data_IF_664727754938
#
_entry.id   IF_664727754938
#
_cell.length_a   1.000
_cell.length_b   1.000
_cell.length_c   1.000
_cell.angle_alpha   90.00
_cell.angle_beta   90.00
_cell.angle_gamma   90.00
#
_symmetry.space_group_name_H-M   'P 1'
#
loop_
_entity.id
_entity.type
_entity.pdbx_description
1 polymer ?
#
# COMPACT_ATOMS: atom_id res chain seq x y z
N UNK A 1 -14.14 34.67 -44.46
CA UNK A 1 -12.96 34.45 -44.97
C UNK A 1 -12.54 32.86 -45.09
N UNK A 2 -12.36 32.43 -46.52
CA UNK A 2 -11.64 31.33 -46.33
C UNK A 2 -11.72 29.82 -45.60
N UNK A 3 -12.71 28.94 -46.04
CA UNK A 3 -12.16 27.73 -46.29
C UNK A 3 -10.67 27.30 -47.18
N UNK A 4 -9.90 26.55 -46.42
CA UNK A 4 -9.32 25.04 -47.26
C UNK A 4 -9.33 24.00 -46.70
N UNK A 5 -8.89 22.81 -47.73
CA UNK A 5 -9.02 21.52 -46.73
C UNK A 5 -7.60 20.39 -47.17
N UNK A 6 -7.49 19.18 -47.27
CA UNK A 6 -6.44 18.29 -47.72
C UNK A 6 -5.55 18.40 -46.22
N UNK A 7 -4.92 16.63 -46.31
CA UNK A 7 -5.52 15.76 -47.03
C UNK A 7 -4.65 13.99 -46.26
N UNK A 8 -5.11 13.06 -46.24
CA UNK A 8 -4.29 11.81 -46.32
C UNK A 8 -3.17 11.89 -47.18
N UNK A 9 -2.10 10.94 -46.39
CA UNK A 9 -1.37 9.90 -46.97
C UNK A 9 -0.63 9.01 -46.58
N UNK A 10 -0.55 7.69 -47.12
CA UNK A 10 0.21 6.21 -46.66
C UNK A 10 1.07 6.12 -47.19
N UNK A 11 1.89 5.41 -46.64
CA UNK A 11 2.89 4.14 -47.39
C UNK A 11 4.02 4.43 -46.80
N UNK A 12 4.78 2.94 -45.84
CA UNK A 12 5.16 1.71 -46.77
C UNK A 12 5.82 1.20 -45.58
N UNK A 13 5.13 -0.36 -45.77
CA UNK A 13 6.47 -1.51 -45.26
C UNK A 13 8.17 -1.61 -45.78
N UNK A 14 8.35 -2.22 -44.51
CA UNK A 14 9.09 -3.45 -44.84
C UNK A 14 9.50 -4.43 -43.93
N UNK A 15 9.64 -5.95 -44.44
CA UNK A 15 9.04 -7.36 -43.77
C UNK A 15 10.88 -7.84 -43.47
N UNK A 16 10.53 -8.77 -42.79
CA UNK A 16 11.78 -9.99 -42.85
C UNK A 16 13.04 -9.51 -41.63
N UNK A 17 13.06 -10.63 -40.47
CA UNK A 17 12.87 -11.88 -41.03
C UNK A 17 13.17 -13.10 -40.12
N UNK A 18 13.11 -14.20 -39.76
CA UNK A 18 12.69 -15.34 -38.40
C UNK A 18 14.08 -16.28 -38.67
N UNK A 19 14.77 -16.63 -37.61
CA UNK A 19 15.11 -17.60 -37.73
C UNK A 19 16.09 -18.28 -36.48
N UNK A 20 15.78 -18.87 -35.14
CA UNK A 20 16.28 -19.50 -34.36
C UNK A 20 17.97 -20.19 -34.44
N UNK A 21 19.26 -20.66 -33.66
CA UNK A 21 19.68 -21.38 -33.59
C UNK A 21 20.33 -22.81 -32.77
N UNK A 22 19.36 -23.79 -32.74
CA UNK A 22 20.24 -24.99 -32.36
C UNK A 22 21.12 -25.52 -33.33
N UNK A 23 22.35 -25.98 -32.79
CA UNK A 23 23.46 -27.00 -33.00
C UNK A 23 24.22 -26.73 -31.28
N UNK A 24 24.44 -28.34 -31.16
CA UNK A 24 24.42 -30.11 -32.08
C UNK A 24 25.92 -30.67 -31.86
N UNK A 25 25.83 -31.23 -30.85
CA UNK A 25 27.35 -32.74 -30.53
C UNK A 25 27.37 -33.58 -31.62
N UNK A 26 29.32 -33.05 -31.51
CA UNK A 26 29.40 -34.88 -32.29
C UNK A 26 31.26 -34.67 -32.26
N UNK A 27 31.33 -35.95 -31.61
CA UNK A 27 32.67 -36.38 -31.27
C UNK A 27 33.70 -36.19 -32.24
N UNK A 28 34.69 -37.08 -31.82
CA UNK A 28 35.89 -37.55 -32.79
C UNK A 28 37.00 -38.42 -31.99
N UNK A 29 37.79 -39.80 -32.25
CA UNK A 29 37.97 -39.99 -31.44
C UNK A 29 39.72 -39.72 -32.08
N UNK A 30 40.87 -40.38 -31.02
CA UNK A 30 42.31 -40.91 -31.10
C UNK A 30 42.91 -41.48 -30.09
N UNK A 31 43.71 -42.64 -30.77
CA UNK A 31 44.40 -43.27 -29.72
C UNK A 31 45.34 -43.58 -31.14
N UNK A 32 47.03 -44.16 -30.33
CA UNK A 32 47.69 -43.68 -29.49
C UNK A 32 49.27 -43.38 -30.00
N UNK A 33 50.18 -43.06 -28.47
CA UNK A 33 51.70 -42.56 -29.19
C UNK A 33 52.37 -42.90 -27.95
N UNK A 34 53.69 -43.91 -27.87
CA UNK A 34 54.28 -43.72 -26.45
C UNK A 34 55.44 -42.98 -26.16
N UNK A 35 55.82 -42.91 -25.10
CA UNK A 35 57.46 -42.69 -24.72
C UNK A 35 57.12 -41.59 -23.22
N UNK A 36 58.05 -42.09 -23.02
CA UNK A 36 58.94 -41.46 -21.77
C UNK A 36 58.67 -40.45 -20.32
N UNK A 37 58.25 -40.91 -19.23
CA UNK A 37 59.55 -40.95 -18.67
C UNK A 37 59.84 -39.86 -17.76
N UNK A 38 59.09 -39.80 -16.84
CA UNK A 38 60.25 -38.52 -15.72
C UNK A 38 59.08 -38.77 -14.16
N UNK A 39 60.30 -39.61 -13.03
CA UNK A 39 59.72 -39.23 -11.88
C UNK A 39 59.66 -37.60 -10.92
N UNK A 40 58.63 -37.60 -11.10
CA UNK A 40 58.58 -35.76 -9.88
C UNK A 40 57.49 -35.94 -8.75
N UNK A 41 58.12 -36.78 -7.49
CA UNK A 41 57.49 -36.00 -6.41
C UNK A 41 56.01 -35.22 -6.14
N UNK A 42 55.52 -36.13 -5.85
CA UNK A 42 53.98 -35.62 -5.45
C UNK A 42 53.88 -34.58 -4.01
N UNK A 43 54.14 -33.60 -4.13
CA UNK A 43 53.85 -32.66 -3.08
C UNK A 43 52.59 -32.07 -3.12
N UNK A 44 51.95 -32.83 -2.15
CA UNK A 44 50.20 -32.55 -1.83
C UNK A 44 50.12 -31.01 -1.22
N UNK A 45 49.60 -30.29 -2.30
CA UNK A 45 49.08 -28.95 -1.94
C UNK A 45 47.74 -29.07 -1.67
N UNK A 46 47.39 -28.97 -0.45
CA UNK A 46 46.19 -29.16 0.26
C UNK A 46 45.44 -28.02 -0.13
N UNK A 47 44.31 -27.83 -1.07
CA UNK A 47 43.93 -26.61 -1.87
C UNK A 47 42.65 -26.48 -0.50
N UNK A 48 42.51 -25.79 0.68
CA UNK A 48 41.63 -25.11 1.06
C UNK A 48 41.06 -24.25 0.88
N UNK A 49 39.76 -24.88 0.25
CA UNK A 49 38.47 -24.13 -0.72
C UNK A 49 38.28 -23.42 0.92
N UNK A 50 38.21 -21.88 0.73
CA UNK A 50 37.51 -21.21 1.44
C UNK A 50 36.50 -21.13 0.76
N UNK A 51 35.09 -22.10 1.70
CA UNK A 51 33.74 -21.19 1.10
C UNK A 51 33.42 -19.93 1.79
N UNK A 52 33.53 -19.19 0.70
CA UNK A 52 32.55 -18.25 1.10
C UNK A 52 31.51 -18.03 1.63
N UNK A 53 31.34 -18.28 2.82
CA UNK A 53 29.91 -18.36 3.70
C UNK A 53 29.17 -16.90 3.04
N UNK A 54 28.22 -16.54 2.11
CA UNK A 54 27.72 -15.27 1.84
C UNK A 54 27.39 -14.85 3.69
N UNK A 55 28.00 -14.26 4.41
CA UNK A 55 27.30 -13.35 5.17
C UNK A 55 26.27 -12.49 4.64
N UNK A 56 25.13 -13.33 4.50
CA UNK A 56 23.91 -12.74 4.59
C UNK A 56 24.18 -12.06 6.43
N UNK A 57 24.34 -10.75 6.28
CA UNK A 57 24.45 -9.68 7.42
C UNK A 57 22.92 -9.98 7.63
N UNK A 58 22.52 -10.24 8.79
CA UNK A 58 21.54 -10.20 9.57
C UNK A 58 21.20 -8.70 9.68
N UNK A 59 20.72 -7.97 8.58
CA UNK A 59 19.94 -6.65 8.60
C UNK A 59 18.52 -6.97 10.23
N UNK A 60 19.78 -6.52 11.33
CA UNK A 60 18.20 -6.78 12.38
C UNK A 60 17.17 -5.63 12.03
N UNK A 61 16.04 -5.82 12.64
CA UNK A 61 14.51 -5.43 11.95
C UNK A 61 14.75 -3.70 11.88
N UNK A 62 15.13 -3.20 10.69
CA UNK A 62 14.94 -1.89 10.86
C UNK A 62 13.92 -1.25 11.38
N UNK A 63 12.76 -1.63 11.56
CA UNK A 63 11.42 -1.25 12.00
C UNK A 63 10.88 -2.25 12.86
N UNK A 64 10.87 -1.53 14.23
CA UNK A 64 10.11 -2.06 15.49
C UNK A 64 8.82 -2.19 15.66
N UNK A 65 8.21 -3.49 15.63
CA UNK A 65 6.99 -3.64 15.99
C UNK A 65 5.79 -2.12 16.38
N UNK A 66 4.63 -2.07 15.85
CA UNK A 66 4.16 -0.99 16.73
C UNK A 66 2.78 -1.75 17.76
N UNK A 67 2.73 -0.94 18.88
CA UNK A 67 1.71 -1.58 19.83
C UNK A 67 0.72 -0.54 20.13
N UNK A 68 -0.58 -1.22 20.67
CA UNK A 68 -1.68 -0.20 20.99
C UNK A 68 -0.94 1.09 21.74
N UNK A 69 -0.25 0.52 22.88
CA UNK A 69 0.42 1.18 23.63
C UNK A 69 1.03 2.80 22.97
N UNK A 70 1.46 2.44 22.02
CA UNK A 70 2.52 3.15 21.05
C UNK A 70 1.63 4.07 20.43
N UNK A 71 0.69 3.41 19.59
CA UNK A 71 -0.28 4.34 19.37
C UNK A 71 -1.54 5.53 20.05
N UNK A 72 -1.50 5.33 20.68
CA UNK A 72 -2.52 5.76 22.34
C UNK A 72 -1.18 7.00 22.47
N UNK A 73 -0.09 6.62 23.00
CA UNK A 73 1.24 7.48 23.06
C UNK A 73 2.53 7.69 22.45
N UNK A 74 2.20 8.03 21.36
CA UNK A 74 3.40 8.14 20.11
C UNK A 74 4.68 9.08 20.55
N UNK A 75 5.91 8.60 19.94
CA UNK A 75 7.20 9.13 21.31
C UNK A 75 6.90 10.40 19.78
N UNK A 76 7.21 11.59 20.27
CA UNK A 76 7.78 12.80 19.58
C UNK A 76 8.32 12.65 18.33
N UNK A 77 9.58 11.37 18.12
CA UNK A 77 10.10 11.30 16.80
C UNK A 77 9.05 10.48 15.78
N UNK A 78 7.88 9.90 16.17
CA UNK A 78 7.02 9.29 15.29
C UNK A 78 6.43 10.08 14.61
N UNK A 79 5.20 9.35 13.58
CA UNK A 79 4.25 9.84 12.96
C UNK A 79 3.23 8.69 12.79
N UNK A 80 3.02 8.68 14.05
CA UNK A 80 2.06 6.90 13.22
C UNK A 80 0.52 6.47 13.04
N UNK A 81 0.25 7.74 12.73
CA UNK A 81 -1.32 7.83 12.40
C UNK A 81 -1.37 8.65 11.86
N UNK A 82 -2.67 9.39 10.81
CA UNK A 82 -2.79 10.27 10.08
C UNK A 82 -2.56 11.51 10.77
N UNK A 83 -2.86 11.74 11.70
CA UNK A 83 -2.56 13.07 12.68
C UNK A 83 -1.88 12.90 13.80
N UNK A 84 -1.29 12.28 13.62
CA UNK A 84 -0.13 11.30 14.86
C UNK A 84 -0.66 11.16 15.87
N UNK A 85 -1.78 11.07 16.32
CA UNK A 85 -2.43 10.83 17.64
C UNK A 85 -3.92 10.18 17.43
N UNK A 86 -4.44 9.46 17.93
CA UNK A 86 -5.30 8.85 18.14
C UNK A 86 -6.82 9.73 18.47
N UNK A 87 -6.73 10.98 18.90
CA UNK A 87 -7.53 11.98 19.25
C UNK A 87 -7.66 12.89 17.98
N UNK A 88 -7.08 12.61 17.13
CA UNK A 88 -7.10 13.60 15.42
C UNK A 88 -6.30 15.05 15.88
N UNK A 89 -5.42 15.30 16.64
CA UNK A 89 -5.39 16.26 16.70
C UNK A 89 -3.96 17.12 15.72
N UNK A 90 -3.28 16.01 15.21
CA UNK A 90 -2.10 16.70 14.04
C UNK A 90 -1.27 18.01 14.54
N UNK A 91 -0.95 17.14 16.27
CA UNK A 91 -0.02 18.26 16.27
C UNK A 91 1.69 17.28 16.43
N UNK A 92 2.84 17.89 16.55
CA UNK A 92 3.66 17.67 16.53
C UNK A 92 4.44 18.26 18.23
N UNK A 93 4.78 17.23 18.82
CA UNK A 93 5.10 17.87 20.10
C UNK A 93 6.95 18.91 19.72
N UNK A 94 7.20 18.78 18.71
CA UNK A 94 8.94 19.07 18.48
C UNK A 94 8.65 20.16 18.18
N UNK A 95 9.78 20.89 19.25
CA UNK A 95 9.98 22.45 18.93
C UNK A 95 11.20 23.65 18.22
N UNK A 96 11.65 22.43 17.69
CA UNK A 96 12.98 22.35 17.36
C UNK A 96 12.79 23.74 16.41
N UNK A 97 11.66 23.77 15.28
CA UNK A 97 11.50 24.52 14.21
C UNK A 97 10.57 25.18 15.18
N UNK A 98 10.45 26.51 15.21
CA UNK A 98 9.73 28.02 15.97
C UNK A 98 9.44 28.72 15.14
N UNK A 99 8.80 30.51 15.88
CA UNK A 99 8.71 31.44 14.86
C UNK A 99 10.02 31.98 14.49
N UNK A 100 10.98 32.11 15.34
CA UNK A 100 12.40 32.70 15.52
C UNK A 100 13.49 31.56 14.01
N UNK A 101 13.12 30.65 13.49
CA UNK A 101 14.14 30.10 12.61
C UNK A 101 13.31 29.55 11.61
N UNK A 102 11.68 29.42 11.70
CA UNK A 102 11.18 29.10 10.25
C UNK A 102 11.77 29.48 8.84
N UNK A 103 12.24 30.76 9.09
CA UNK A 103 12.92 31.48 7.76
C UNK A 103 13.70 30.90 7.30
N UNK A 104 14.74 29.73 8.34
CA UNK A 104 15.76 29.67 8.27
C UNK A 104 15.80 27.99 7.07
N UNK A 105 14.32 27.69 6.93
CA UNK A 105 14.01 26.13 6.47
C UNK A 105 14.55 25.92 4.92
N UNK A 106 15.05 25.24 5.34
CA UNK A 106 15.83 24.38 3.17
C UNK A 106 15.46 23.27 3.28
N UNK A 107 15.03 23.26 1.90
CA UNK A 107 14.83 21.58 1.05
C UNK A 107 16.23 20.81 1.52
N UNK A 108 15.89 19.71 2.31
CA UNK A 108 16.97 18.64 2.68
C UNK A 108 16.91 17.73 1.64
N UNK A 109 15.54 17.29 1.21
CA UNK A 109 15.80 16.44 -0.15
C UNK A 109 14.20 16.48 -0.78
N UNK A 110 14.01 15.71 -1.41
CA UNK A 110 12.20 15.91 -2.22
C UNK A 110 13.08 14.80 -3.17
N UNK A 111 11.60 13.55 -3.67
CA UNK A 111 11.40 12.68 -3.97
C UNK A 111 10.04 12.86 -5.49
N UNK A 112 10.01 12.03 -6.71
CA UNK A 112 8.76 11.81 -7.72
C UNK A 112 8.17 10.87 -7.07
N UNK A 113 6.68 11.44 -6.27
CA UNK A 113 5.65 10.33 -6.05
C UNK A 113 5.21 9.95 -7.56
N UNK A 114 4.49 8.71 -7.25
CA UNK A 114 3.46 8.26 -8.36
C UNK A 114 2.34 9.23 -9.23
N UNK A 115 2.29 9.10 -10.54
CA UNK A 115 1.38 9.84 -11.09
C UNK A 115 -0.04 9.67 -10.25
N UNK A 116 -1.01 10.69 -10.04
CA UNK A 116 -2.75 10.72 -10.07
C UNK A 116 -2.35 11.93 -8.85
N UNK A 117 -3.53 12.14 -8.31
CA UNK A 117 -4.46 12.61 -7.08
C UNK A 117 -3.61 12.30 -5.59
N UNK A 118 -2.79 13.15 -5.47
CA UNK A 118 -1.92 13.44 -4.35
C UNK A 118 -1.87 14.33 -2.64
N UNK A 119 -2.92 13.15 -2.30
CA UNK A 119 -3.92 13.51 -0.66
C UNK A 119 -2.87 12.45 0.58
N UNK A 120 -2.25 11.86 0.43
CA UNK A 120 -1.71 10.29 0.73
C UNK A 120 -0.97 11.37 2.51
N UNK A 121 -1.00 10.73 3.61
CA UNK A 121 -0.03 11.90 4.38
C UNK A 121 0.80 10.48 4.90
N UNK A 122 1.91 10.52 5.02
CA UNK A 122 3.10 9.56 5.44
C UNK A 122 2.69 9.17 6.94
N UNK A 123 3.55 7.97 7.27
CA UNK A 123 3.69 7.69 8.89
C UNK A 123 5.24 7.41 9.08
N UNK A 124 5.54 7.67 9.68
CA UNK A 124 7.28 7.85 10.31
C UNK A 124 7.29 7.01 11.34
N UNK A 125 8.04 5.86 11.41
CA UNK A 125 8.26 4.86 12.34
C UNK A 125 9.54 4.78 11.97
N UNK A 126 10.57 4.59 12.90
CA UNK A 126 12.11 4.45 13.03
C UNK A 126 12.95 5.31 12.10
N UNK A 127 12.95 5.96 11.37
CA UNK A 127 13.53 6.92 10.53
C UNK A 127 12.69 6.59 8.67
N UNK A 128 11.82 5.48 9.41
CA UNK A 128 11.16 5.05 7.97
C UNK A 128 9.67 5.95 7.59
N UNK A 129 9.66 5.80 6.15
CA UNK A 129 8.40 6.97 6.14
C UNK A 129 7.93 5.78 5.20
N UNK A 130 6.77 6.00 5.19
CA UNK A 130 5.67 4.89 4.67
C UNK A 130 4.40 5.68 3.90
N UNK A 131 4.86 5.98 2.74
CA UNK A 131 3.92 7.40 2.21
C UNK A 131 2.49 6.20 0.77
N UNK A 132 1.72 6.44 1.78
CA UNK A 132 0.61 5.92 0.50
C UNK A 132 0.38 6.88 -1.15
N UNK A 133 0.61 6.09 -2.09
CA UNK A 133 0.60 6.61 -3.55
C UNK A 133 -0.63 6.71 -4.19
N UNK A 134 -0.98 7.37 -5.50
CA UNK A 134 -2.24 6.91 -5.87
C UNK A 134 -2.16 5.39 -6.77
N UNK A 135 -3.17 4.95 -6.67
CA UNK A 135 -3.03 3.62 -7.42
C UNK A 135 -3.03 2.43 -6.10
N UNK A 136 -3.27 2.46 -4.89
CA UNK A 136 -2.94 1.21 -4.18
C UNK A 136 -1.68 1.02 -4.14
N UNK A 137 -0.46 2.34 -4.22
CA UNK A 137 0.78 1.61 -4.08
C UNK A 137 1.29 2.61 -2.74
N UNK A 138 2.02 1.97 -2.28
CA UNK A 138 2.70 2.39 -0.95
C UNK A 138 4.22 2.32 -1.00
N UNK A 139 5.11 3.25 -0.46
CA UNK A 139 6.67 3.09 -0.54
C UNK A 139 7.04 3.31 0.45
N UNK A 140 7.76 2.06 1.04
CA UNK A 140 8.75 2.74 2.29
C UNK A 140 9.76 3.50 1.96
N UNK A 141 9.90 4.97 2.79
CA UNK A 141 11.63 5.82 2.29
C UNK A 141 12.23 5.94 3.28
N UNK A 142 13.49 5.94 3.46
CA UNK A 142 14.14 6.44 3.78
C UNK A 142 14.21 8.02 4.35
N UNK A 143 13.85 8.41 5.53
CA UNK A 143 13.24 9.70 6.00
C UNK A 143 14.30 10.74 6.21
N UNK A 144 15.72 9.81 6.04
CA UNK A 144 16.98 11.21 6.71
C UNK A 144 16.75 11.43 5.15
N UNK A 145 17.02 10.18 4.30
CA UNK A 145 18.17 10.40 2.87
C UNK A 145 16.87 10.80 1.38
N UNK A 146 15.55 10.28 1.88
CA UNK A 146 14.55 10.36 0.65
C UNK A 146 15.09 9.00 -0.11
N UNK A 147 16.04 8.28 -0.37
CA UNK A 147 16.17 6.63 -0.66
C UNK A 147 14.91 6.13 -0.89
N UNK A 148 13.91 5.19 -1.88
CA UNK A 148 13.73 4.43 -1.89
C UNK A 148 13.91 2.98 -0.96
N UNK A 149 13.16 2.27 0.32
CA UNK A 149 13.89 1.19 0.66
C UNK A 149 12.99 0.29 0.00
N UNK A 150 11.33 0.23 -0.33
CA UNK A 150 10.73 -0.96 -1.26
C UNK A 150 9.36 -0.01 -1.92
N UNK A 151 8.94 -0.23 -2.83
CA UNK A 151 7.69 0.17 -3.45
C UNK A 151 6.90 -1.11 -3.26
N UNK A 152 5.69 -1.31 -3.18
CA UNK A 152 4.14 -2.09 -3.25
C UNK A 152 3.63 -1.68 -4.39
N UNK A 153 3.02 -2.37 -5.30
CA UNK A 153 2.01 -1.91 -6.05
C UNK A 153 0.74 -2.95 -6.11
N UNK A 154 -0.29 -2.55 -5.47
CA UNK A 154 -1.21 -3.98 -5.81
C UNK A 154 -2.00 -3.72 -7.15
N UNK A 155 -2.34 -5.20 -7.70
CA UNK A 155 -2.84 -5.28 -8.58
C UNK A 155 -4.46 -4.97 -8.19
N UNK A 156 -5.02 -4.18 -9.26
CA UNK A 156 -6.13 -3.56 -9.78
C UNK A 156 -7.55 -3.94 -10.31
N UNK A 157 -8.53 -3.97 -10.44
CA UNK A 157 -9.28 -4.14 -12.26
C UNK A 157 -9.00 -2.68 -12.36
N UNK A 158 -9.30 -2.55 -14.09
CA UNK A 158 -9.32 -1.54 -14.71
C UNK A 158 -10.51 -0.93 -15.17
N UNK A 159 -11.69 -1.88 -14.62
CA UNK A 159 -13.23 -1.30 -14.67
C UNK A 159 -13.62 -0.57 -13.16
N UNK A 160 -12.68 -0.15 -12.36
CA UNK A 160 -12.76 0.40 -11.42
C UNK A 160 -14.02 1.92 -11.86
N UNK A 161 -13.78 2.42 -12.73
CA UNK A 161 -14.11 4.16 -13.11
C UNK A 161 -15.36 3.86 -13.52
N UNK A 162 -16.17 2.19 -13.94
CA UNK A 162 -17.25 2.35 -13.91
C UNK A 162 -18.11 1.78 -12.88
N UNK A 163 -17.89 1.54 -12.17
CA UNK A 163 -18.55 0.75 -10.64
C UNK A 163 -18.87 2.55 -9.57
N UNK A 164 -17.44 3.12 -9.32
CA UNK A 164 -17.00 3.96 -8.48
C UNK A 164 -16.91 5.81 -9.04
N UNK A 165 -16.94 6.63 -8.01
CA UNK A 165 -16.48 7.87 -8.63
C UNK A 165 -15.24 7.87 -9.40
N UNK A 166 -15.04 7.69 -10.79
CA UNK A 166 -13.61 7.56 -11.44
C UNK A 166 -13.05 9.06 -11.28
N UNK A 167 -13.38 9.88 -10.56
CA UNK A 167 -12.13 11.06 -10.37
C UNK A 167 -11.66 10.62 -8.84
N UNK A 168 -11.83 9.72 -8.06
CA UNK A 168 -11.87 9.03 -6.87
C UNK A 168 -10.61 7.92 -6.83
N UNK A 169 -10.89 7.00 -8.14
CA UNK A 169 -10.35 5.78 -7.97
C UNK A 169 -8.81 5.89 -7.80
N UNK A 170 -7.95 6.95 -8.04
CA UNK A 170 -6.26 6.92 -7.72
C UNK A 170 -6.19 7.99 -5.91
N UNK A 171 -7.27 8.09 -5.54
CA UNK A 171 -7.00 8.68 -4.35
C UNK A 171 -6.95 8.04 -2.80
N UNK A 172 -5.82 7.83 -2.41
CA UNK A 172 -5.48 7.54 -0.94
C UNK A 172 -4.77 8.55 -0.10
N UNK A 173 -5.53 8.45 1.13
CA UNK A 173 -5.08 9.35 2.39
C UNK A 173 -4.24 9.05 3.37
N UNK A 174 -4.50 7.60 3.27
CA UNK A 174 -3.76 7.22 4.65
C UNK A 174 -3.45 5.70 4.82
N UNK A 175 -2.64 5.62 5.40
CA UNK A 175 -2.83 3.95 5.85
C UNK A 175 -2.21 3.95 7.32
N UNK A 176 -2.13 2.91 7.73
CA UNK A 176 -2.48 2.61 9.50
C UNK A 176 -0.80 1.25 9.34
N UNK A 177 -0.47 2.00 10.99
CA UNK A 177 0.36 0.57 11.45
C UNK A 177 0.40 -0.06 12.54
N UNK A 178 0.40 -1.14 12.74
CA UNK A 178 0.40 -1.82 13.34
C UNK A 178 1.06 -3.76 13.51
N UNK A 179 1.87 -4.10 14.72
CA UNK A 179 2.37 -4.80 14.68
C UNK A 179 3.92 -4.67 13.79
N UNK A 180 4.05 -5.51 12.97
CA UNK A 180 5.10 -5.41 11.87
C UNK A 180 4.36 -5.11 10.59
N UNK A 181 3.02 -4.47 10.56
CA UNK A 181 2.06 -4.58 9.42
C UNK A 181 1.71 -3.11 9.04
N UNK A 182 2.18 -2.26 7.67
CA UNK A 182 1.51 -1.40 7.16
C UNK A 182 0.07 -1.88 6.69
N UNK A 183 -1.19 -1.47 7.06
CA UNK A 183 -2.50 -2.11 6.85
C UNK A 183 -2.97 -0.69 6.15
N UNK A 184 -3.90 -1.24 4.56
CA UNK A 184 -4.38 0.06 3.94
C UNK A 184 -5.67 -0.69 3.33
N UNK A 185 -6.84 0.19 3.46
CA UNK A 185 -8.08 -0.34 1.91
C UNK A 185 -7.62 0.04 0.78
N UNK A 186 -8.24 -1.36 -0.22
CA UNK A 186 -7.92 -0.98 -1.86
C UNK A 186 -8.94 -0.33 -1.87
N UNK A 187 -8.87 0.23 -3.51
CA UNK A 187 -10.46 1.04 -4.19
C UNK A 187 -10.72 -0.10 -5.05
N UNK A 188 -10.71 -1.29 -4.93
CA UNK A 188 -12.03 -2.14 -4.97
C UNK A 188 -12.25 -3.31 -3.74
N UNK A 189 -12.15 -2.46 -2.74
CA UNK A 189 -12.91 -3.27 -1.32
C UNK A 189 -12.20 -3.94 -0.95
N UNK A 190 -10.94 -4.11 -1.03
CA UNK A 190 -10.56 -5.39 0.15
C UNK A 190 -9.60 -4.30 1.15
N UNK A 191 -9.47 -5.21 2.06
CA UNK A 191 -8.40 -4.92 3.47
C UNK A 191 -7.37 -5.59 3.12
N UNK A 192 -5.64 -5.22 3.16
CA UNK A 192 -4.96 -5.42 3.04
C UNK A 192 -3.81 -5.23 4.03
N UNK A 193 -2.85 -5.90 4.54
CA UNK A 193 -1.52 -5.76 4.95
C UNK A 193 0.17 -5.96 4.26
N UNK A 194 1.13 -5.34 4.20
CA UNK A 194 2.36 -5.40 3.99
C UNK A 194 2.92 -5.41 5.41
N UNK A 195 4.02 -6.44 5.30
CA UNK A 195 5.02 -6.54 5.90
C UNK A 195 5.82 -5.38 5.90
N UNK A 196 6.16 -4.71 7.16
CA UNK A 196 6.73 -3.13 7.37
C UNK A 196 8.06 -2.86 6.83
N UNK A 197 8.70 -3.73 6.75
CA UNK A 197 10.60 -3.40 6.26
C UNK A 197 10.48 -4.42 4.83
N UNK A 198 9.34 -5.14 4.45
CA UNK A 198 9.58 -5.97 2.91
C UNK A 198 8.85 -4.87 1.90
N UNK A 199 7.56 -5.01 2.77
CA UNK A 199 6.45 -4.13 0.86
C UNK A 199 5.89 -5.98 0.87
N UNK A 200 6.25 -7.08 1.21
CA UNK A 200 5.09 -7.72 1.15
C UNK A 200 3.75 -8.34 1.63
N UNK A 201 2.70 -8.81 0.78
CA UNK A 201 1.62 -9.23 1.08
C UNK A 201 1.63 -10.21 2.58
N UNK A 202 1.06 -9.82 3.01
CA UNK A 202 0.91 -10.67 4.20
C UNK A 202 -0.57 -11.08 4.57
N UNK A 203 -1.09 -10.86 4.34
CA UNK A 203 -2.72 -10.99 4.45
C UNK A 203 -3.61 -9.92 3.22
N UNK A 204 -4.68 -10.65 2.99
CA UNK A 204 -5.68 -9.28 2.03
C UNK A 204 -7.07 -9.96 2.52
N UNK A 205 -8.26 -9.21 2.35
CA UNK A 205 -9.89 -9.90 2.67
C UNK A 205 -10.64 -8.85 1.94
N UNK A 206 -11.62 -9.17 1.19
CA UNK A 206 -12.68 -8.98 0.28
C UNK A 206 -13.50 -8.38 1.31
N UNK A 207 -14.13 -7.07 1.29
CA UNK A 207 -15.19 -6.22 2.30
C UNK A 207 -16.37 -6.49 1.53
N UNK A 208 -16.34 -6.08 0.06
CA UNK A 208 -17.32 -6.25 -0.54
C UNK A 208 -16.91 -6.36 -1.92
N UNK A 209 -17.95 -7.04 -2.79
CA UNK A 209 -17.79 -7.19 -3.93
C UNK A 209 -18.38 -6.13 -5.14
N UNK A 210 -17.21 -5.37 -5.20
CA UNK A 210 -16.91 -3.87 -5.54
C UNK A 210 -18.29 -3.42 -6.71
N UNK A 211 -18.80 -4.49 -7.87
CA UNK A 211 -19.39 -4.56 -8.86
C UNK A 211 -21.08 -4.91 -8.41
N UNK A 212 -21.21 -5.30 -7.00
CA UNK A 212 -22.03 -5.66 -6.63
C UNK A 212 -23.06 -4.12 -5.55
N UNK A 213 -21.66 -4.19 -4.84
CA UNK A 213 -22.06 -2.88 -3.75
C UNK A 213 -20.81 -2.32 -3.72
N UNK A 214 -20.98 -0.89 -4.77
CA UNK A 214 -19.76 -0.24 -4.98
C UNK A 214 -19.49 0.44 -3.93
N UNK A 215 -18.11 1.16 -3.55
CA UNK A 215 -17.78 1.86 -2.41
C UNK A 215 -16.55 2.23 -2.59
N UNK A 216 -16.18 3.48 -2.85
CA UNK A 216 -15.04 4.03 -2.51
C UNK A 216 -14.16 4.34 -1.59
N UNK A 217 -13.08 3.55 -1.16
CA UNK A 217 -12.10 3.48 -0.24
C UNK A 217 -11.15 4.42 -1.08
N UNK A 218 -10.87 5.49 -0.22
CA UNK A 218 -10.28 7.50 -0.66
C UNK A 218 -9.29 7.62 0.95
N UNK A 219 -9.79 7.28 2.07
CA UNK A 219 -9.32 7.62 3.44
C UNK A 219 -8.36 6.65 4.37
N UNK A 220 -8.57 5.51 3.79
CA UNK A 220 -8.09 4.53 4.48
C UNK A 220 -8.35 4.30 5.65
N UNK A 221 -7.76 2.80 6.84
CA UNK A 221 -8.18 2.91 8.12
C UNK A 221 -7.02 3.53 9.15
N UNK A 222 -7.93 3.76 10.39
CA UNK A 222 -7.28 3.35 11.77
C UNK A 222 -7.25 1.92 12.38
N UNK A 223 -6.43 1.86 13.73
CA UNK A 223 -6.06 1.29 13.92
C UNK A 223 -6.02 1.52 15.67
N UNK A 224 -6.98 0.45 15.92
CA UNK A 224 -7.25 0.91 17.90
C UNK A 224 -7.68 -0.46 18.23
N UNK A 225 -6.96 -1.01 19.68
CA UNK A 225 -6.99 -2.30 20.12
C UNK A 225 -6.98 -3.18 19.43
N UNK A 226 -5.90 -3.66 18.43
CA UNK A 226 -5.58 -4.55 17.73
C UNK A 226 -6.69 -4.73 16.26
N UNK A 227 -7.54 -3.36 16.44
CA UNK A 227 -8.74 -4.05 15.06
C UNK A 227 -8.90 -2.27 14.47
N UNK A 228 -8.52 -2.92 13.13
CA UNK A 228 -8.45 -1.85 11.98
C UNK A 228 -10.05 -1.48 11.32
N UNK A 229 -10.11 -0.30 12.11
CA UNK A 229 -11.37 0.22 11.36
C UNK A 229 -11.55 0.98 9.83
N UNK A 230 -12.70 0.88 9.25
CA UNK A 230 -12.92 1.66 8.01
C UNK A 230 -13.87 1.86 7.74
N UNK A 231 -14.12 3.03 7.16
CA UNK A 231 -15.91 3.25 6.61
C UNK A 231 -15.22 3.39 5.00
N UNK A 232 -16.42 4.27 3.96
CA UNK A 232 -16.29 4.14 3.00
C UNK A 232 -17.14 5.05 2.44
N UNK A 233 -16.78 5.71 0.74
CA UNK A 233 -18.01 6.52 0.48
C UNK A 233 -18.54 6.00 -0.23
N UNK A 234 -20.08 6.50 -0.44
CA UNK A 234 -21.10 5.26 -1.09
C UNK A 234 -21.50 6.14 -2.05
N UNK A 235 -20.75 7.37 -2.63
CA UNK A 235 -21.47 7.44 -3.82
C UNK A 235 -20.46 7.03 -5.08
N UNK A 236 -21.36 6.81 -6.29
CA UNK A 236 -22.41 7.57 -6.68
C UNK A 236 -23.39 6.21 -6.64
N UNK A 237 -23.58 5.00 -5.89
CA UNK A 237 -24.42 4.04 -5.69
C UNK A 237 -24.30 3.06 -4.94
N UNK A 238 -23.48 3.55 -3.80
CA UNK A 238 -23.72 2.50 -2.98
C UNK A 238 -24.92 2.54 -1.62
N UNK A 239 -25.57 1.44 -1.67
CA UNK A 239 -26.53 1.09 -1.38
C UNK A 239 -26.36 0.66 0.33
N UNK A 240 -27.71 0.01 0.94
CA UNK A 240 -27.42 -0.44 2.24
C UNK A 240 -26.86 -1.22 2.47
N UNK A 241 -26.22 -2.49 1.97
CA UNK A 241 -25.01 -3.37 1.99
C UNK A 241 -23.90 -3.33 1.48
N UNK A 242 -23.49 -2.24 1.11
CA UNK A 242 -21.99 -1.03 0.76
C UNK A 242 -21.70 -0.32 1.81
N UNK A 243 -23.10 0.73 2.24
CA UNK A 243 -22.76 1.77 3.36
C UNK A 243 -22.57 1.15 4.57
N UNK A 244 -21.58 0.52 5.21
CA UNK A 244 -20.73 0.37 5.86
C UNK A 244 -19.88 0.79 6.60
N UNK A 245 -19.16 0.60 7.94
CA UNK A 245 -18.42 0.87 8.87
C UNK A 245 -17.90 -0.64 9.63
N UNK A 246 -16.77 -0.94 8.97
CA UNK A 246 -16.08 -2.20 9.40
C UNK A 246 -15.21 -2.15 10.47
N UNK A 247 -15.05 -3.47 10.92
CA UNK A 247 -14.07 -3.90 11.86
C UNK A 247 -13.41 -5.02 11.45
N UNK A 248 -11.74 -5.11 11.23
CA UNK A 248 -10.95 -6.62 11.18
C UNK A 248 -10.08 -6.09 12.34
N UNK A 249 -9.48 -7.54 12.60
CA UNK A 249 -8.16 -8.13 13.18
C UNK A 249 -6.82 -7.64 12.55
N UNK A 250 -6.29 -6.59 13.42
CA UNK A 250 -5.25 -5.93 12.73
C UNK A 250 -4.07 -7.04 12.32
N UNK A 251 -4.28 -8.45 12.68
CA UNK A 251 -2.89 -9.46 12.38
C UNK A 251 -3.27 -9.99 11.44
N UNK A 252 -4.89 -10.34 11.29
CA UNK A 252 -5.27 -11.63 10.24
C UNK A 252 -5.97 -11.58 9.65
N UNK A 253 -6.32 -10.27 9.45
CA UNK A 253 -7.65 -9.19 8.09
C UNK A 253 -8.65 -9.75 8.25
N UNK A 254 -9.09 -10.91 9.28
CA UNK A 254 -10.62 -11.14 9.44
C UNK A 254 -11.33 -10.38 10.10
N UNK A 255 -12.53 -9.74 9.17
CA UNK A 255 -14.32 -9.39 9.39
C UNK A 255 -14.33 -9.60 10.99
N UNK A 256 -14.23 -8.70 12.09
CA UNK A 256 -15.11 -8.84 13.75
C UNK A 256 -16.49 -8.55 13.54
N UNK A 257 -16.36 -7.37 12.98
CA UNK A 257 -17.95 -7.06 12.52
C UNK A 257 -18.38 -5.89 11.37
N UNK A 258 -19.40 -5.65 11.15
CA UNK A 258 -19.72 -4.91 10.15
C UNK A 258 -21.15 -3.79 10.80
N UNK A 259 -21.26 -2.87 10.29
CA UNK A 259 -22.43 -1.52 10.60
C UNK A 259 -22.86 -1.19 9.85
N UNK A 260 -23.85 -1.12 9.59
CA UNK A 260 -24.93 -0.35 8.52
C UNK A 260 -25.23 0.99 9.13
N UNK A 261 -25.03 1.94 7.90
CA UNK A 261 -25.18 3.22 7.97
C UNK A 261 -26.44 3.54 7.84
N UNK A 262 -27.11 3.37 6.89
CA UNK A 262 -28.91 3.04 6.24
C UNK A 262 -29.15 2.12 7.32
N UNK A 263 -30.54 2.85 8.20
CA UNK A 263 -31.55 1.60 9.07
C UNK A 263 -32.33 0.70 7.64
N UNK A 264 -32.64 -0.69 8.75
CA UNK A 264 -33.13 -1.10 7.88
C UNK A 264 -34.70 -1.22 8.58
N UNK A 265 -35.47 -2.15 7.45
CA UNK A 265 -37.21 -1.24 7.93
C UNK A 265 -37.61 -2.02 9.37
N UNK A 266 -38.31 -0.93 10.49
CA UNK A 266 -38.43 -1.31 11.42
C UNK A 266 -37.10 -0.97 12.42
N UNK A 267 -35.39 -0.95 12.20
CA UNK A 267 -34.76 -0.08 12.99
C UNK A 267 -34.74 1.18 13.11
N UNK A 268 -34.43 1.67 14.27
CA UNK A 268 -34.41 3.30 14.59
C UNK A 268 -33.93 3.89 13.61
N UNK A 269 -34.99 5.08 13.31
CA UNK A 269 -34.64 6.19 12.41
C UNK A 269 -34.99 5.37 10.52
N UNK A 270 -35.58 4.34 11.00
CA UNK A 270 -36.41 4.12 9.62
C UNK A 270 -37.66 4.60 9.70
N UNK A 271 -38.49 5.17 10.30
CA UNK A 271 -39.90 6.08 10.18
C UNK A 271 -38.91 7.28 9.54
N UNK A 272 -38.14 8.02 9.24
CA UNK A 272 -37.01 9.07 8.56
C UNK A 272 -37.28 9.25 7.13
N UNK A 273 -37.61 7.98 6.64
CA UNK A 273 -36.49 7.52 5.40
C UNK A 273 -38.16 8.06 4.46
N UNK A 274 -39.03 8.12 5.28
CA UNK A 274 -40.43 8.40 4.34
C UNK A 274 -40.90 6.93 3.97
N UNK A 275 -41.36 6.89 2.72
CA UNK A 275 -41.85 5.94 1.90
C UNK A 275 -40.49 5.20 0.59
N UNK A 276 -39.49 5.72 0.84
CA UNK A 276 -37.99 5.06 0.24
C UNK A 276 -38.03 3.64 0.44
N UNK A 277 -38.16 2.76 -0.77
CA UNK A 277 -37.84 1.23 -0.64
C UNK A 277 -36.40 1.41 0.43
N UNK A 278 -36.08 0.10 1.16
CA UNK A 278 -34.71 -0.01 1.45
C UNK A 278 -33.70 -0.28 0.37
N UNK A 279 -34.23 -0.73 -0.75
CA UNK A 279 -33.37 -1.41 -1.58
C UNK A 279 -33.07 -0.13 -2.50
N UNK A 280 -33.84 1.37 -2.52
CA UNK A 280 -33.23 2.30 -3.07
C UNK A 280 -32.44 3.41 -2.06
N UNK A 281 -32.64 3.54 -1.24
CA UNK A 281 -31.98 3.67 -0.28
C UNK A 281 -30.03 4.12 -0.43
N UNK A 282 -29.58 5.24 -0.92
CA UNK A 282 -28.17 5.31 -0.81
C UNK A 282 -27.33 6.26 -0.58
N UNK A 283 -26.16 6.10 -0.69
CA UNK A 283 -24.72 7.26 -0.13
C UNK A 283 -24.87 7.78 1.39
N UNK A 284 -25.59 7.11 2.07
CA UNK A 284 -25.12 7.23 3.59
C UNK A 284 -23.61 6.59 3.89
N UNK A 285 -22.46 7.30 3.04
CA UNK A 285 -21.22 6.91 3.44
C UNK A 285 -20.71 7.42 5.12
N UNK A 286 -19.44 6.87 5.50
CA UNK A 286 -18.50 7.21 6.17
C UNK A 286 -17.31 8.04 5.80
N UNK A 287 -16.93 8.53 5.10
CA UNK A 287 -15.85 8.02 4.10
C UNK A 287 -14.44 8.96 4.63
N UNK A 288 -14.57 9.70 5.74
CA UNK A 288 -13.65 10.40 6.44
C UNK A 288 -12.38 9.38 7.73
N UNK A 289 -11.69 9.36 8.23
CA UNK A 289 -10.66 8.57 9.01
C UNK A 289 -10.94 8.79 10.03
N UNK A 290 -11.63 7.98 10.77
CA UNK A 290 -12.44 7.79 12.25
C UNK A 290 -11.31 8.26 13.42
N UNK A 291 -11.58 8.79 14.62
CA UNK A 291 -10.50 9.15 15.57
C UNK A 291 -10.75 8.12 16.67
N UNK A 292 -10.22 8.15 17.82
CA UNK A 292 -10.48 7.22 19.18
C UNK A 292 -10.00 7.62 20.15
N UNK A 293 -10.81 7.25 20.95
CA UNK A 293 -10.49 7.70 22.64
C UNK A 293 -10.29 6.09 23.44
N UNK A 294 -9.17 6.04 23.91
CA UNK A 294 -8.77 5.16 24.83
C UNK A 294 -9.60 4.83 26.16
N UNK A 295 -9.91 6.06 26.45
CA UNK A 295 -10.49 6.49 28.05
C UNK A 295 -11.80 5.48 27.83
N UNK A 296 -12.57 6.33 26.88
CA UNK A 296 -14.18 5.99 26.54
C UNK A 296 -14.12 4.53 25.84
N UNK A 297 -13.16 4.21 25.17
CA UNK A 297 -13.37 2.67 24.01
C UNK A 297 -13.77 3.41 23.15
N UNK A 298 -14.14 4.34 22.57
CA UNK A 298 -14.83 4.55 21.42
C UNK A 298 -13.94 5.06 20.05
N UNK A 299 -14.55 4.90 19.39
CA UNK A 299 -14.18 5.31 17.36
C UNK A 299 -15.30 6.04 17.48
N UNK A 300 -14.84 7.71 16.63
CA UNK A 300 -15.58 8.33 16.31
C UNK A 300 -15.64 8.93 14.38
N UNK A 301 -16.49 8.51 14.14
CA UNK A 301 -16.83 8.54 12.71
C UNK A 301 -18.07 9.16 12.16
N UNK A 302 -18.19 10.03 11.00
CA UNK A 302 -18.83 10.38 10.47
C UNK A 302 -19.36 10.53 9.30
#
# INVERSE_FOLDING_TARGET
MRRCATGTDSASDIVTGNRPRKGGLMLASGRPSSGFGLACIASGVLAVAVVAVPSALAQGDRIRPVTDAELENPSPDDWLMWRRTLDGWGYSPLDQINRENVVDLRLVWSRGLRPGRQQGTPLVRDGVMFMPNPRDIIQAIDAETGDLIWEHQRERPDDLGDYMIGTLTDTNRNIAIHGELIIDTSMDDHIFALHAETGEMVWETEILDYRVNPANQTSGPIVAGGKVFSGRSCDPRGGPDGCVITAHDAATGEEIWRRRLIPAPGEPGDETWGDVPFDERAHVGSWMVPSYDPALNLVYVG
#
